data_IF_626221057433
#
_entry.id   IF_626221057433
#
_cell.length_a   1.000
_cell.length_b   1.000
_cell.length_c   1.000
_cell.angle_alpha   90.00
_cell.angle_beta   90.00
_cell.angle_gamma   90.00
#
_symmetry.space_group_name_H-M   'P 1'
#
loop_
_entity.id
_entity.type
_entity.pdbx_description
1 polymer ?
#
# COMPACT_ATOMS: atom_id res chain seq x y z
N UNK A 1 14.99 6.09 -4.31
CA UNK A 1 13.34 6.73 -4.38
C UNK A 1 14.16 7.98 -5.64
N UNK A 2 13.09 8.62 -6.33
CA UNK A 2 12.63 9.07 -7.54
C UNK A 2 11.69 9.76 -7.45
N UNK A 3 12.00 11.69 -7.88
CA UNK A 3 10.90 12.17 -7.94
C UNK A 3 9.81 11.93 -9.19
N UNK A 4 8.89 12.03 -9.26
CA UNK A 4 7.38 11.97 -10.18
C UNK A 4 7.07 13.21 -10.65
N UNK A 5 7.06 13.86 -11.98
CA UNK A 5 6.46 14.83 -12.58
C UNK A 5 5.16 15.00 -12.44
N UNK A 6 4.44 13.83 -12.26
CA UNK A 6 3.45 13.89 -12.26
C UNK A 6 2.68 12.60 -10.70
N UNK A 7 2.26 13.38 -9.75
CA UNK A 7 1.64 12.56 -8.79
C UNK A 7 0.71 10.81 -9.19
N UNK A 8 1.12 9.98 -8.57
CA UNK A 8 0.77 8.46 -8.31
C UNK A 8 -0.63 9.19 -7.79
N UNK A 9 -1.39 9.26 -8.14
CA UNK A 9 -2.83 9.59 -7.86
C UNK A 9 -4.28 8.77 -7.57
N UNK A 10 -4.74 7.88 -7.09
CA UNK A 10 -6.11 7.24 -7.25
C UNK A 10 -6.01 5.59 -6.83
N UNK A 11 -6.45 5.03 -7.45
CA UNK A 11 -6.45 3.38 -7.52
C UNK A 11 -6.02 2.91 -8.56
N UNK A 12 -4.83 2.05 -7.98
CA UNK A 12 -3.99 1.09 -8.95
C UNK A 12 -4.56 -0.65 -8.91
N UNK A 13 -4.08 -0.99 -9.98
CA UNK A 13 -3.51 -2.52 -9.87
C UNK A 13 -2.61 -3.07 -9.69
N UNK A 14 -2.09 -3.90 -9.11
CA UNK A 14 -1.34 -4.82 -8.72
C UNK A 14 -1.05 -6.40 -8.77
N UNK A 15 -0.20 -6.91 -9.07
CA UNK A 15 -0.11 -8.40 -9.31
C UNK A 15 0.90 -8.66 -7.58
N UNK A 16 0.82 -9.85 -7.51
CA UNK A 16 1.20 -10.64 -6.41
C UNK A 16 2.74 -11.54 -7.22
N UNK A 17 3.80 -11.30 -6.44
CA UNK A 17 4.89 -11.92 -6.86
C UNK A 17 5.24 -13.18 -6.13
N UNK A 18 5.38 -13.21 -4.75
CA UNK A 18 5.68 -14.31 -4.11
C UNK A 18 4.82 -14.62 -3.03
N UNK A 19 3.63 -15.50 -4.11
CA UNK A 19 2.65 -16.10 -2.97
C UNK A 19 2.98 -16.69 -2.06
N UNK A 20 3.87 -17.81 -2.00
CA UNK A 20 4.19 -18.46 -0.44
C UNK A 20 4.78 -17.39 0.68
N UNK A 21 4.21 -16.11 0.54
CA UNK A 21 5.34 -15.55 1.70
C UNK A 21 4.14 -15.33 2.70
N UNK A 22 3.89 -15.70 4.29
CA UNK A 22 3.03 -15.36 5.02
C UNK A 22 2.29 -13.68 4.87
N UNK A 23 2.96 -12.86 4.36
CA UNK A 23 2.33 -11.34 4.33
C UNK A 23 1.30 -11.34 3.59
N UNK A 24 1.04 -12.46 2.37
CA UNK A 24 0.19 -11.99 1.43
C UNK A 24 -0.61 -13.05 1.05
N UNK A 25 -0.27 -14.49 2.43
CA UNK A 25 -1.16 -15.32 2.06
C UNK A 25 -2.71 -14.39 1.75
N UNK A 26 -3.43 -15.40 1.13
CA UNK A 26 -5.08 -14.99 0.69
C UNK A 26 -5.20 -14.09 0.20
N UNK A 27 -4.36 -13.06 -0.46
CA UNK A 27 -3.80 -12.28 -1.88
C UNK A 27 -4.94 -13.20 -2.96
N UNK A 28 -5.55 -11.97 -3.79
CA UNK A 28 -5.56 -13.26 -5.03
C UNK A 28 -3.99 -12.20 -6.16
N UNK A 29 -4.65 -12.97 -7.45
CA UNK A 29 -3.23 -12.66 -8.16
C UNK A 29 -2.87 -11.42 -8.72
N UNK A 30 -4.61 -10.72 -8.45
CA UNK A 30 -4.32 -9.38 -9.43
C UNK A 30 -5.52 -8.47 -7.84
N UNK A 31 -4.86 -7.38 -7.13
CA UNK A 31 -5.41 -6.59 -6.74
C UNK A 31 -5.64 -4.91 -6.49
N UNK A 32 -6.56 -4.42 -6.08
CA UNK A 32 -6.41 -3.06 -6.06
C UNK A 32 -5.90 -2.22 -4.90
N UNK A 33 -5.10 -0.90 -5.15
CA UNK A 33 -4.45 -0.45 -4.26
C UNK A 33 -4.28 0.91 -4.19
N UNK A 34 -4.92 2.26 -2.97
CA UNK A 34 -4.62 3.27 -3.09
C UNK A 34 -3.26 3.76 -3.47
N UNK A 35 -3.01 4.96 -3.81
CA UNK A 35 -1.72 5.65 -4.02
C UNK A 35 -1.55 7.23 -3.93
N UNK A 36 -1.28 7.83 -3.12
CA UNK A 36 -0.84 9.66 -3.46
C UNK A 36 0.08 9.66 -3.18
N UNK A 37 1.07 10.09 -3.51
CA UNK A 37 2.25 10.33 -3.69
C UNK A 37 3.69 10.80 -5.06
N UNK A 38 3.98 12.09 -4.79
CA UNK A 38 5.43 12.41 -5.67
C UNK A 38 6.14 11.77 -5.80
N UNK A 39 6.54 10.58 -5.27
CA UNK A 39 7.64 9.98 -5.45
C UNK A 39 7.55 8.50 -5.86
N UNK A 40 8.58 7.66 -6.74
CA UNK A 40 8.70 6.31 -6.41
C UNK A 40 9.23 5.79 -5.84
N UNK A 41 9.66 4.10 -6.06
CA UNK A 41 10.97 3.34 -5.34
C UNK A 41 11.40 2.93 -6.71
N UNK A 42 12.45 2.74 -7.61
CA UNK A 42 12.99 2.35 -8.67
C UNK A 42 13.14 0.82 -8.84
N UNK A 43 12.22 0.24 -9.10
CA UNK A 43 12.45 -1.55 -9.44
C UNK A 43 13.64 -2.03 -9.32
N UNK A 44 14.92 -1.61 -10.46
CA UNK A 44 16.01 -1.89 -10.21
C UNK A 44 16.70 -1.83 -9.26
N UNK A 45 16.94 -1.00 -8.28
CA UNK A 45 17.26 -0.57 -7.40
C UNK A 45 17.08 -1.51 -6.11
N UNK A 46 15.73 -1.68 -5.80
CA UNK A 46 15.18 -2.90 -5.08
C UNK A 46 15.87 -4.32 -5.51
N UNK A 47 15.75 -4.47 -6.69
CA UNK A 47 15.94 -5.84 -7.06
C UNK A 47 18.12 -6.34 -7.23
N UNK A 48 18.22 -5.18 -7.38
CA UNK A 48 20.01 -5.11 -7.43
C UNK A 48 20.36 -5.41 -5.46
N UNK A 49 19.41 -5.15 -4.67
CA UNK A 49 19.39 -5.27 -3.33
C UNK A 49 19.20 -6.28 -2.52
N UNK A 50 20.24 -7.27 -2.77
CA UNK A 50 19.73 -9.00 -2.00
C UNK A 50 19.36 -9.56 -0.98
N UNK A 51 18.83 -8.73 0.32
CA UNK A 51 18.10 -8.57 0.97
C UNK A 51 16.88 -7.72 1.26
N UNK A 52 16.35 -7.17 -0.28
CA UNK A 52 14.82 -6.75 -0.39
C UNK A 52 14.34 -8.07 -1.56
N UNK A 53 13.15 -8.34 -1.43
CA UNK A 53 11.90 -9.13 -2.01
C UNK A 53 10.99 -8.31 -2.43
N UNK A 54 10.25 -8.27 -3.36
CA UNK A 54 9.37 -7.05 -3.95
C UNK A 54 8.18 -8.58 -4.07
N UNK A 55 7.15 -8.44 -3.21
CA UNK A 55 6.09 -9.24 -2.87
C UNK A 55 4.84 -9.20 -4.37
N UNK A 56 4.84 -7.62 -3.92
CA UNK A 56 3.37 -7.14 -4.82
C UNK A 56 4.37 -5.79 -5.73
N UNK A 57 3.68 -5.47 -6.82
CA UNK A 57 3.94 -4.44 -8.02
C UNK A 57 3.11 -4.22 -8.72
N UNK A 58 3.14 -2.71 -9.36
CA UNK A 58 2.37 -2.44 -10.69
C UNK A 58 3.08 -2.06 -11.70
N UNK A 59 2.58 -2.39 -12.91
CA UNK A 59 2.87 -1.42 -14.28
C UNK A 59 3.13 -0.12 -13.79
N UNK A 60 1.85 0.04 -13.04
CA UNK A 60 1.61 2.07 -13.33
C UNK A 60 2.29 2.35 -12.25
N UNK A 61 2.41 1.87 -10.47
CA UNK A 61 2.37 2.43 -9.69
C UNK A 61 3.79 1.74 -9.09
N UNK A 62 4.57 0.66 -9.99
CA UNK A 62 5.78 0.25 -9.54
C UNK A 62 5.96 -0.96 -8.18
N UNK A 63 6.79 -1.09 -7.67
CA UNK A 63 6.84 -1.96 -6.09
C UNK A 63 5.93 -1.55 -5.06
N UNK A 64 5.02 -2.30 -4.48
CA UNK A 64 4.13 -1.77 -3.57
C UNK A 64 4.73 -2.76 -2.30
N UNK A 65 4.56 -3.71 -2.42
CA UNK A 65 4.86 -4.05 -0.69
C UNK A 65 6.29 -5.38 -0.89
N UNK A 66 7.29 -4.66 -0.32
CA UNK A 66 8.65 -4.90 -0.34
C UNK A 66 8.95 -5.64 0.87
N UNK A 67 9.72 -6.38 1.19
CA UNK A 67 10.16 -6.97 2.52
C UNK A 67 11.38 -7.35 2.69
N UNK A 68 12.01 -7.06 3.65
CA UNK A 68 13.64 -7.44 4.27
C UNK A 68 13.59 -8.00 5.95
N UNK A 69 14.97 -8.69 5.55
CA UNK A 69 15.81 -9.19 7.24
C UNK A 69 13.88 -10.35 7.49
N UNK A 70 13.58 -11.10 6.52
CA UNK A 70 12.80 -12.50 6.97
C UNK A 70 11.40 -11.70 7.59
N UNK A 71 11.29 -10.47 7.08
CA UNK A 71 9.86 -9.93 7.77
C UNK A 71 10.14 -8.96 8.43
N UNK A 72 11.25 -8.86 8.68
CA UNK A 72 11.38 -7.74 10.30
C UNK A 72 11.71 -6.09 10.02
N UNK A 73 11.41 -5.89 8.32
CA UNK A 73 10.80 -4.84 7.57
C UNK A 73 10.53 -5.31 6.17
N UNK A 74 9.34 -3.79 6.34
CA UNK A 74 7.93 -4.22 5.84
C UNK A 74 7.59 -2.60 5.56
N UNK A 75 7.75 -2.73 3.89
CA UNK A 75 7.62 -1.64 3.27
C UNK A 75 6.49 -1.74 2.20
N UNK A 76 5.55 -0.58 2.02
CA UNK A 76 3.88 -0.89 1.62
C UNK A 76 4.09 0.71 1.26
N UNK A 77 4.35 0.85 -0.04
CA UNK A 77 4.54 2.35 -0.60
C UNK A 77 3.19 3.04 -1.28
N UNK A 78 2.35 2.54 -1.23
CA UNK A 78 0.85 2.83 -1.10
C UNK A 78 0.04 2.95 0.34
N UNK A 79 -1.19 3.59 0.29
CA UNK A 79 -2.33 3.63 1.30
C UNK A 79 -2.70 2.62 0.86
N UNK A 80 -2.96 1.47 1.87
CA UNK A 80 -4.04 0.49 2.16
C UNK A 80 -4.73 1.07 2.88
N UNK A 81 -4.51 1.82 4.15
CA UNK A 81 -5.21 2.31 5.21
C UNK A 81 -6.38 3.07 4.86
N UNK A 82 -6.13 3.73 3.82
CA UNK A 82 -7.25 4.94 3.66
C UNK A 82 -8.59 4.93 3.38
N UNK A 83 -9.35 5.15 3.93
CA UNK A 83 -10.77 5.65 4.14
C UNK A 83 -11.33 5.89 2.49
N UNK A 84 -12.88 5.36 2.17
CA UNK A 84 -13.27 5.37 1.14
C UNK A 84 -12.91 7.19 0.52
N UNK A 85 -13.33 7.86 1.56
CA UNK A 85 -13.05 9.45 1.23
C UNK A 85 -12.12 10.03 1.31
N UNK A 86 -11.08 9.28 1.48
CA UNK A 86 -9.63 9.76 1.89
C UNK A 86 -9.06 10.71 0.28
N UNK A 87 -8.99 9.47 -0.56
CA UNK A 87 -8.78 10.51 -2.35
C UNK A 87 -9.10 11.56 -2.43
N UNK A 88 -11.13 11.67 -2.32
CA UNK A 88 -11.66 12.29 -2.93
C UNK A 88 -11.77 14.04 -1.78
N UNK A 89 -10.95 14.00 -0.42
CA UNK A 89 -10.79 15.17 0.24
C UNK A 89 -9.45 15.32 -0.04
N UNK A 90 -8.46 14.53 -0.55
CA UNK A 90 -7.25 15.24 -1.09
C UNK A 90 -7.61 16.06 -2.28
N UNK A 91 -8.58 15.42 -3.21
CA UNK A 91 -8.47 16.32 -4.75
C UNK A 91 -8.81 17.20 -4.31
N UNK A 92 -10.27 17.53 -3.73
CA UNK A 92 -10.92 18.74 -3.38
C UNK A 92 -10.20 19.73 -2.50
N UNK A 93 -9.36 19.53 -1.87
CA UNK A 93 -8.30 20.28 -0.84
C UNK A 93 -7.16 21.05 -1.89
N UNK A 94 -6.82 19.75 -2.89
CA UNK A 94 -6.16 20.29 -4.03
C UNK A 94 -6.03 21.33 -5.20
N UNK A 95 -7.28 21.08 -5.31
CA UNK A 95 -8.49 22.41 -5.97
C UNK A 95 -8.63 23.45 -5.71
N UNK A 96 -9.07 23.25 -4.16
CA UNK A 96 -9.67 24.82 -3.44
C UNK A 96 -8.40 25.49 -3.16
N UNK A 97 -7.17 24.76 -2.83
CA UNK A 97 -6.12 25.41 -2.90
C UNK A 97 -5.67 26.23 -4.29
N UNK A 98 -5.87 26.01 -5.11
CA UNK A 98 -6.09 26.54 -6.84
C UNK A 98 -3.93 26.50 -7.04
N UNK A 99 -3.72 25.32 -6.52
CA UNK A 99 -3.07 23.77 -7.25
C UNK A 99 -3.21 23.66 -8.57
N UNK A 100 -2.28 24.32 -9.60
CA UNK A 100 -2.17 23.81 -10.76
C UNK A 100 -1.59 22.41 -10.98
N UNK A 101 -2.22 21.90 -12.10
CA UNK A 101 -2.07 20.45 -12.51
C UNK A 101 -2.58 18.95 -11.13
N UNK A 102 -3.58 19.87 -10.74
CA UNK A 102 -4.19 18.91 -9.72
C UNK A 102 -4.66 17.32 -10.75
N UNK A 103 -3.62 16.29 -10.03
CA UNK A 103 -4.53 14.89 -11.09
C UNK A 103 -5.93 14.34 -10.97
N UNK A 104 -6.49 13.93 -11.57
CA UNK A 104 -7.96 13.18 -11.54
C UNK A 104 -8.13 12.32 -10.80
N UNK A 105 -8.23 11.37 -9.77
CA UNK A 105 -7.99 10.54 -9.14
C UNK A 105 -8.46 9.29 -9.99
N UNK A 106 -7.22 8.30 -10.41
CA UNK A 106 -7.38 7.07 -11.24
C UNK A 106 -8.33 6.11 -11.02
N UNK A 107 -9.31 5.44 -11.46
CA UNK A 107 -9.99 4.69 -11.16
C UNK A 107 -10.99 4.59 -9.96
N UNK A 108 -11.32 5.79 -9.40
CA UNK A 108 -11.22 5.78 -8.05
C UNK A 108 -13.08 6.65 -8.16
N UNK A 109 -13.63 6.85 -8.97
CA UNK A 109 -15.09 7.46 -8.96
C UNK A 109 -15.70 6.34 -9.97
N UNK A 110 -17.00 6.24 -9.40
CA UNK A 110 -17.43 4.94 -9.76
C UNK A 110 -17.52 6.06 -11.45
N UNK A 111 -17.51 5.37 -13.01
CA UNK A 111 -17.35 5.62 -14.11
C UNK A 111 -16.90 6.93 -14.26
N UNK A 112 -15.82 7.13 -13.69
CA UNK A 112 -15.33 8.46 -13.70
C UNK A 112 -15.87 9.83 -13.39
N UNK A 113 -17.00 9.33 -12.99
CA UNK A 113 -18.14 10.70 -12.39
C UNK A 113 -17.76 10.93 -10.92
N UNK A 114 -17.08 11.71 -10.39
CA UNK A 114 -17.12 12.58 -9.40
C UNK A 114 -18.68 12.64 -8.60
N UNK A 115 -19.58 12.95 -9.25
CA UNK A 115 -20.87 13.20 -8.54
C UNK A 115 -21.91 11.79 -8.64
N UNK A 116 -21.23 10.90 -9.07
CA UNK A 116 -21.59 9.27 -8.74
C UNK A 116 -20.87 8.89 -7.66
N UNK A 117 -19.79 9.25 -6.85
CA UNK A 117 -18.70 8.89 -5.50
C UNK A 117 -18.18 8.26 -5.83
N UNK A 118 -16.96 7.65 -4.85
CA UNK A 118 -16.06 7.01 -4.60
C UNK A 118 -16.34 5.76 -4.84
N UNK A 119 -16.00 4.35 -5.30
CA UNK A 119 -16.19 2.81 -5.02
C UNK A 119 -14.81 2.53 -4.37
N UNK A 120 -14.73 1.85 -3.19
CA UNK A 120 -13.73 1.09 -2.52
C UNK A 120 -13.76 -0.35 -2.88
N UNK A 121 -12.39 -0.25 -3.84
CA UNK A 121 -11.95 -1.68 -4.15
C UNK A 121 -10.82 -2.42 -3.53
N UNK A 122 -10.72 -2.09 -2.80
CA UNK A 122 -9.13 -2.04 -1.89
C UNK A 122 -9.34 -2.95 -0.48
N UNK A 123 -10.51 -3.10 -0.02
CA UNK A 123 -10.80 -3.30 1.61
C UNK A 123 -10.18 -4.97 1.52
N UNK A 124 -10.57 -5.82 1.15
CA UNK A 124 -10.99 -7.07 1.58
C UNK A 124 -9.00 -7.82 1.58
N UNK A 125 -8.32 -6.83 0.50
CA UNK A 125 -6.54 -7.48 0.32
C UNK A 125 -6.18 -5.89 1.36
N UNK A 126 -5.95 -4.82 1.78
CA UNK A 126 -5.82 -4.14 3.08
C UNK A 126 -6.06 -4.85 3.76
N UNK A 127 -7.15 -5.15 5.00
CA UNK A 127 -7.48 -6.33 5.82
C UNK A 127 -6.88 -7.36 6.11
N UNK A 128 -6.68 -7.80 4.98
CA UNK A 128 -5.57 -9.43 4.79
C UNK A 128 -4.57 -8.99 5.02
N UNK A 129 -4.04 -7.91 4.58
CA UNK A 129 -2.72 -7.59 4.82
C UNK A 129 -1.85 -7.05 6.21
N UNK A 130 -2.82 -6.23 6.82
CA UNK A 130 -3.19 -5.96 8.27
C UNK A 130 -3.41 -7.25 9.21
N UNK A 131 -3.82 -8.53 8.88
CA UNK A 131 -4.12 -9.53 9.46
C UNK A 131 -3.26 -9.94 9.28
N UNK A 132 -2.75 -10.39 8.49
CA UNK A 132 -1.65 -11.31 8.21
C UNK A 132 -0.01 -10.81 8.72
N UNK A 133 0.49 -9.36 8.63
CA UNK A 133 1.49 -8.65 9.39
C UNK A 133 1.25 -8.75 11.00
N UNK A 134 -0.11 -8.84 11.33
CA UNK A 134 -0.07 -8.91 13.13
C UNK A 134 -0.45 -10.53 13.58
N UNK A 135 -0.55 -11.13 12.40
CA UNK A 135 -0.58 -13.02 13.04
C UNK A 135 0.59 -13.35 12.83
N UNK A 136 1.52 -12.81 11.72
CA UNK A 136 2.51 -14.33 11.23
C UNK A 136 4.06 -13.27 12.09
N UNK A 137 3.74 -11.86 11.31
CA UNK A 137 5.35 -11.17 12.12
C UNK A 137 5.31 -10.41 13.35
N UNK A 138 3.77 -10.01 14.06
CA UNK A 138 4.22 -9.21 15.58
C UNK A 138 3.79 -10.16 16.65
N UNK A 139 2.51 -10.90 16.34
CA UNK A 139 2.71 -11.79 17.28
C UNK A 139 3.41 -13.38 17.41
N UNK A 140 4.00 -13.65 16.26
CA UNK A 140 4.62 -14.79 16.01
C UNK A 140 5.97 -14.54 16.34
N UNK A 141 6.37 -13.63 15.65
CA UNK A 141 7.90 -13.10 15.89
C UNK A 141 8.55 -12.36 16.83
N UNK A 142 7.37 -11.61 17.87
CA UNK A 142 7.62 -11.60 19.06
C UNK A 142 7.62 -12.06 20.31
N UNK A 143 8.87 -12.10 20.78
CA UNK A 143 9.25 -12.45 21.97
C UNK A 143 8.19 -12.06 23.53
N UNK A 144 6.99 -12.01 23.82
CA UNK A 144 5.83 -11.50 24.72
C UNK A 144 5.59 -12.67 25.57
N UNK A 145 6.16 -12.53 26.62
CA UNK A 145 5.99 -12.97 27.64
C UNK A 145 4.85 -12.31 28.60
N UNK A 146 3.95 -12.90 28.70
CA UNK A 146 2.97 -12.20 29.93
C UNK A 146 2.88 -11.59 31.27
N UNK A 147 4.12 -12.80 31.60
CA UNK A 147 4.62 -13.09 33.35
C UNK A 147 5.39 -11.73 33.50
N UNK A 148 6.06 -11.26 32.11
CA UNK A 148 7.22 -9.91 32.16
C UNK A 148 6.53 -9.00 32.89
N UNK A 149 5.69 -8.82 32.41
CA UNK A 149 4.33 -7.30 32.59
C UNK A 149 4.08 -6.86 33.61
N UNK A 150 4.12 -7.88 35.34
CA UNK A 150 4.05 -8.53 36.84
C UNK A 150 5.23 -7.10 37.18
N UNK A 151 6.38 -7.71 36.72
CA UNK A 151 7.61 -6.96 36.87
C UNK A 151 7.83 -5.14 36.52
N UNK A 152 7.00 -4.65 35.69
CA UNK A 152 7.21 -3.13 35.31
C UNK A 152 6.57 -3.11 36.77
N UNK A 153 5.89 -2.74 37.90
CA UNK A 153 5.61 -2.28 38.39
C UNK A 153 6.46 -1.25 39.76
#
# INVERSE_FOLDING_TARGET
>A
KELLDEKIFGIFQHHTIHRKTPLIRGFDDVFNAPHSRHSQIVREDVEKNPELTILADSEEAGPFIIIAKEGRQIFVTGHPEYDVLTLDGEYKRDLAKGMDNVPFPNRYYKDDKPELGPVKSWRCHANTLYTNWLNYYVYQMTTYDPMEIQNLK
#
